data_IF_326878595200
#
_entry.id   IF_326878595200
#
_cell.length_a   1.000
_cell.length_b   1.000
_cell.length_c   1.000
_cell.angle_alpha   90.00
_cell.angle_beta   90.00
_cell.angle_gamma   90.00
#
_symmetry.space_group_name_H-M   'P 1'
#
loop_
_entity.id
_entity.type
_entity.pdbx_description
1 polymer ?
#
# COMPACT_ATOMS: atom_id res chain seq x y z
N UNK A 1 -53.79 -24.10 43.41
CA UNK A 1 -54.91 -23.01 42.77
C UNK A 1 -53.54 -21.74 43.31
N UNK A 2 -53.02 -21.12 42.21
CA UNK A 2 -52.20 -20.06 42.40
C UNK A 2 -50.99 -19.94 41.52
N UNK A 3 -51.24 -19.54 40.25
CA UNK A 3 -50.45 -18.78 39.34
C UNK A 3 -49.14 -19.14 38.57
N UNK A 4 -49.60 -19.83 37.60
CA UNK A 4 -48.48 -19.99 36.33
C UNK A 4 -48.80 -19.03 35.93
N UNK A 5 -47.23 -17.79 36.60
CA UNK A 5 -47.21 -16.72 35.52
C UNK A 5 -46.61 -17.12 34.09
N UNK A 6 -47.58 -16.58 33.12
CA UNK A 6 -47.11 -16.63 31.58
C UNK A 6 -46.23 -15.59 31.35
N UNK A 7 -44.94 -16.22 31.39
CA UNK A 7 -43.43 -15.38 30.57
C UNK A 7 -43.54 -15.54 29.07
N UNK A 8 -44.85 -15.27 28.22
CA UNK A 8 -45.51 -15.49 27.72
C UNK A 8 -45.19 -13.69 26.81
N UNK A 9 -44.64 -13.27 25.84
CA UNK A 9 -45.15 -11.76 24.88
C UNK A 9 -43.95 -10.67 25.26
N UNK A 10 -43.13 -10.70 25.76
CA UNK A 10 -42.33 -9.68 25.65
C UNK A 10 -41.11 -10.14 24.85
N UNK A 11 -40.89 -11.58 23.81
CA UNK A 11 -40.13 -11.34 22.67
C UNK A 11 -41.09 -10.00 21.60
N UNK A 12 -40.85 -9.24 22.31
CA UNK A 12 -41.15 -8.24 20.98
C UNK A 12 -39.81 -8.38 20.06
N UNK A 13 -39.92 -9.09 19.24
CA UNK A 13 -39.47 -9.12 17.68
C UNK A 13 -39.77 -7.38 17.33
N UNK A 14 -39.55 -6.27 17.83
CA UNK A 14 -39.75 -5.16 17.18
C UNK A 14 -38.42 -5.14 16.66
N UNK A 15 -39.66 -5.14 15.65
CA UNK A 15 -38.34 -4.71 14.11
C UNK A 15 -37.13 -5.39 14.09
N UNK A 16 -36.59 -6.37 13.94
CA UNK A 16 -35.38 -7.41 13.32
C UNK A 16 -35.32 -5.76 12.25
N UNK A 17 -34.64 -4.96 12.23
CA UNK A 17 -34.42 -3.97 10.84
C UNK A 17 -34.12 -5.27 9.76
N UNK A 18 -34.93 -4.93 8.55
CA UNK A 18 -34.77 -5.33 7.37
C UNK A 18 -33.34 -5.52 7.02
N UNK A 19 -32.38 -5.94 7.65
CA UNK A 19 -30.92 -6.29 7.68
C UNK A 19 -30.78 -7.28 6.34
N UNK A 20 -31.40 -8.04 6.02
CA UNK A 20 -31.94 -9.12 5.19
C UNK A 20 -32.48 -8.85 3.88
N UNK A 21 -31.68 -7.96 2.60
CA UNK A 21 -31.97 -8.15 1.46
C UNK A 21 -33.20 -8.24 1.18
N UNK A 22 -33.45 -6.57 0.03
CA UNK A 22 -34.56 -6.15 -1.10
C UNK A 22 -34.03 -5.56 -1.81
N UNK A 23 -33.38 -5.66 -2.93
CA UNK A 23 -33.30 -5.07 -4.19
C UNK A 23 -32.80 -4.34 -5.02
N UNK A 24 -31.24 -3.70 -4.46
CA UNK A 24 -30.69 -2.76 -5.15
C UNK A 24 -29.22 -3.67 -5.28
N UNK A 25 -28.58 -3.75 -6.71
CA UNK A 25 -27.92 -4.28 -7.10
C UNK A 25 -26.47 -3.39 -5.82
N UNK A 26 -26.46 -3.80 -4.40
CA UNK A 26 -25.81 -2.90 -3.53
C UNK A 26 -24.21 -3.02 -4.09
N UNK A 27 -23.73 -2.31 -4.57
CA UNK A 27 -22.13 -2.01 -4.29
C UNK A 27 -20.99 -2.55 -3.15
N UNK A 28 -21.49 -3.48 -3.05
CA UNK A 28 -21.32 -3.93 -1.25
C UNK A 28 -19.76 -3.85 -1.51
N UNK A 29 -19.48 -2.46 -0.03
CA UNK A 29 -18.21 -2.05 -0.10
C UNK A 29 -16.75 -2.93 0.08
N UNK A 30 -17.23 -4.12 0.57
CA UNK A 30 -16.50 -5.34 0.13
C UNK A 30 -15.88 -5.96 -1.25
N UNK A 31 -16.78 -5.69 -1.94
CA UNK A 31 -16.30 -5.92 -3.44
C UNK A 31 -15.76 -5.08 -3.54
N UNK A 32 -15.75 -3.81 -3.80
CA UNK A 32 -14.99 -2.73 -3.94
C UNK A 32 -13.49 -2.89 -3.64
N UNK A 33 -13.29 -2.94 -2.12
CA UNK A 33 -12.11 -3.07 -1.39
C UNK A 33 -11.74 -5.05 -2.50
N UNK A 34 -12.20 -5.76 -2.33
CA UNK A 34 -11.21 -6.92 -3.16
C UNK A 34 -11.10 -7.14 -4.70
N UNK A 35 -12.16 -6.04 -4.94
CA UNK A 35 -11.98 -6.47 -6.75
C UNK A 35 -11.13 -4.93 -7.31
N UNK A 36 -10.97 -3.66 -6.72
CA UNK A 36 -10.70 -2.70 -6.88
C UNK A 36 -9.55 -2.48 -6.16
N UNK A 37 -9.06 -2.47 -5.06
CA UNK A 37 -8.63 -1.26 -4.26
C UNK A 37 -7.53 -2.71 -3.89
N UNK A 38 -7.64 -4.07 -3.50
CA UNK A 38 -6.75 -5.13 -3.11
C UNK A 38 -5.62 -5.23 -4.42
N UNK A 39 -6.18 -6.08 -5.01
CA UNK A 39 -5.19 -6.28 -6.59
C UNK A 39 -4.25 -5.45 -6.93
N UNK A 40 -4.73 -3.54 -6.93
CA UNK A 40 -3.60 -2.68 -7.89
C UNK A 40 -2.58 -2.63 -6.97
N UNK A 41 -2.75 -2.27 -5.93
CA UNK A 41 -1.06 -2.42 -4.98
C UNK A 41 -0.17 -3.99 -5.33
N UNK A 42 -1.29 -5.20 -5.20
CA UNK A 42 0.22 -6.28 -4.96
C UNK A 42 -0.03 -6.51 -6.88
N UNK A 43 -0.68 -6.09 -7.85
CA UNK A 43 0.32 -6.05 -9.19
C UNK A 43 0.89 -4.96 -9.26
N UNK A 44 1.13 -3.83 -8.62
CA UNK A 44 2.19 -2.91 -8.68
C UNK A 44 3.87 -3.43 -7.81
N UNK A 45 3.41 -4.02 -6.86
CA UNK A 45 4.43 -5.06 -6.04
C UNK A 45 5.03 -5.47 -7.13
N UNK A 46 4.53 -6.34 -7.47
CA UNK A 46 5.00 -7.87 -8.57
C UNK A 46 5.67 -6.81 -9.99
N UNK A 47 4.89 -6.35 -10.34
CA UNK A 47 5.46 -5.56 -11.46
C UNK A 47 7.12 -4.47 -11.16
N UNK A 48 6.76 -3.85 -9.84
CA UNK A 48 8.15 -3.57 -9.67
C UNK A 48 9.62 -3.84 -8.85
N UNK A 49 8.73 -5.28 -8.50
CA UNK A 49 10.22 -6.32 -7.92
C UNK A 49 10.34 -7.41 -8.79
N UNK A 50 9.66 -7.24 -10.57
CA UNK A 50 10.20 -8.05 -11.38
C UNK A 50 11.54 -7.67 -12.32
N UNK A 51 12.42 -8.36 -12.72
CA UNK A 51 13.57 -7.76 -12.96
C UNK A 51 12.99 -7.37 -14.30
N UNK A 52 12.44 -6.62 -14.76
CA UNK A 52 12.40 -5.54 -16.00
C UNK A 52 13.41 -5.70 -16.88
N UNK A 53 13.43 -5.35 -18.37
CA UNK A 53 14.22 -4.30 -18.96
C UNK A 53 14.14 -3.10 -18.73
N UNK A 54 15.24 -2.34 -18.90
CA UNK A 54 15.21 -0.61 -18.46
C UNK A 54 13.93 0.01 -19.11
N UNK A 55 13.39 -0.12 -19.91
CA UNK A 55 12.37 0.65 -20.78
C UNK A 55 11.10 -0.02 -19.99
N UNK A 56 11.02 -0.92 -19.88
CA UNK A 56 9.68 -1.24 -19.00
C UNK A 56 9.52 -1.29 -17.35
N UNK A 57 10.78 -1.04 -16.99
CA UNK A 57 11.19 -0.33 -15.68
C UNK A 57 10.76 0.83 -15.77
N UNK A 58 11.07 2.02 -16.51
CA UNK A 58 10.77 3.09 -16.66
C UNK A 58 9.91 3.77 -17.16
N UNK A 59 8.74 2.96 -17.91
CA UNK A 59 7.28 3.23 -18.00
C UNK A 59 6.68 2.76 -16.44
N UNK A 60 6.61 1.52 -16.11
CA UNK A 60 5.98 1.28 -14.83
C UNK A 60 6.03 2.21 -13.70
N UNK A 61 7.59 2.27 -13.44
CA UNK A 61 8.06 3.67 -12.30
C UNK A 61 7.25 5.02 -12.48
N UNK A 62 6.97 5.35 -13.91
CA UNK A 62 6.47 6.51 -14.26
C UNK A 62 4.90 6.49 -13.49
N UNK A 63 4.13 5.15 -14.56
CA UNK A 63 2.86 5.12 -14.53
C UNK A 63 2.63 4.86 -12.89
N UNK A 64 3.42 4.17 -12.10
CA UNK A 64 3.50 4.34 -10.81
C UNK A 64 3.22 5.84 -9.67
N UNK A 65 4.82 6.64 -10.29
CA UNK A 65 4.43 7.46 -9.24
C UNK A 65 3.28 8.76 -10.16
N UNK A 66 3.11 8.84 -11.30
CA UNK A 66 1.79 9.19 -11.31
C UNK A 66 0.40 8.76 -10.65
N UNK A 67 0.49 7.72 -10.12
CA UNK A 67 -0.97 6.89 -9.70
C UNK A 67 -0.70 7.34 -8.37
N UNK A 68 0.18 7.07 -7.82
CA UNK A 68 0.19 7.27 -6.30
C UNK A 68 1.01 8.81 -6.10
N UNK A 69 1.35 9.18 -6.54
CA UNK A 69 1.95 10.80 -6.75
C UNK A 69 1.14 11.96 -7.29
N UNK A 70 -0.01 11.14 -7.80
CA UNK A 70 -1.07 12.22 -8.19
C UNK A 70 -1.88 13.29 -7.08
N UNK A 71 -1.61 14.19 -7.36
CA UNK A 71 -1.96 15.16 -6.23
C UNK A 71 -3.73 15.38 -6.76
N UNK A 72 -4.44 14.97 -5.39
CA UNK A 72 -6.02 14.75 -6.03
C UNK A 72 -6.28 16.70 -5.19
N UNK A 73 -5.76 16.87 -4.25
CA UNK A 73 -6.13 18.36 -3.67
C UNK A 73 -4.95 18.64 -2.48
N UNK A 74 -3.75 19.41 -3.36
CA UNK A 74 -3.15 20.49 -1.87
C UNK A 74 -1.81 19.06 -1.92
N UNK A 75 -1.03 19.29 -0.55
CA UNK A 75 -0.39 18.36 -0.13
C UNK A 75 -0.43 16.63 -0.40
N UNK A 76 -1.87 16.35 -0.20
CA UNK A 76 -2.40 14.97 -0.10
C UNK A 76 -2.18 14.25 -1.28
N UNK A 77 -1.22 13.42 -1.53
CA UNK A 77 -0.96 11.90 -2.20
C UNK A 77 -2.04 11.30 -2.50
N UNK A 78 -2.38 10.64 -3.51
CA UNK A 78 -3.12 9.66 -3.48
C UNK A 78 -2.90 8.65 -2.82
N UNK A 79 -1.81 7.74 -2.50
CA UNK A 79 -1.47 7.00 -1.40
C UNK A 79 -1.85 7.23 -0.18
N UNK A 80 -2.15 8.50 0.82
CA UNK A 80 -2.10 8.90 1.82
C UNK A 80 -4.25 8.61 2.13
N UNK A 81 -4.43 8.84 0.75
CA UNK A 81 -6.41 8.59 0.76
C UNK A 81 -6.44 6.95 0.89
N UNK A 82 -5.75 6.41 -0.26
CA UNK A 82 -5.63 4.71 -0.05
C UNK A 82 -5.14 3.95 1.18
N UNK A 83 -4.13 4.56 1.98
CA UNK A 83 -3.99 4.27 3.43
C UNK A 83 -4.86 4.74 4.35
N UNK A 84 -5.57 5.38 4.13
CA UNK A 84 -6.88 6.30 5.17
C UNK A 84 -7.94 5.62 4.83
N UNK A 85 -8.48 5.44 3.68
CA UNK A 85 -9.60 4.61 3.45
C UNK A 85 -9.48 3.10 4.13
N UNK A 86 -8.04 2.44 3.58
CA UNK A 86 -8.04 1.07 3.92
C UNK A 86 -8.35 0.98 5.53
N UNK A 87 -7.36 1.78 6.33
CA UNK A 87 -7.18 2.10 7.82
C UNK A 87 -8.35 2.20 8.64
N UNK A 88 -9.31 3.16 7.91
CA UNK A 88 -10.62 3.26 8.46
C UNK A 88 -11.66 2.41 8.17
N UNK A 89 -11.38 1.18 6.71
CA UNK A 89 -12.17 -0.19 6.52
C UNK A 89 -11.49 -0.64 7.91
N UNK A 90 -10.58 -1.40 8.14
CA UNK A 90 -9.73 -2.27 9.43
C UNK A 90 -10.66 -1.47 10.57
N UNK A 91 -10.58 -0.14 10.90
CA UNK A 91 -11.09 0.15 12.28
C UNK A 91 -13.10 -0.41 11.93
N UNK A 92 -13.43 -0.20 10.84
CA UNK A 92 -15.20 -0.35 11.10
C UNK A 92 -15.37 -2.02 11.25
N UNK A 93 -14.28 -2.90 10.67
CA UNK A 93 -14.38 -4.30 10.87
C UNK A 93 -13.91 -4.67 12.52
N UNK A 94 -12.97 -3.79 13.27
CA UNK A 94 -12.68 -4.09 14.74
C UNK A 94 -14.18 -4.62 15.75
N UNK A 95 -15.16 -3.52 15.45
CA UNK A 95 -16.59 -3.61 16.05
C UNK A 95 -17.43 -4.66 15.79
N UNK A 96 -18.00 -5.57 14.39
CA UNK A 96 -18.58 -6.55 14.48
C UNK A 96 -17.62 -7.52 14.71
N UNK A 97 -16.37 -7.67 14.49
CA UNK A 97 -15.81 -8.82 14.97
C UNK A 97 -15.54 -9.39 16.15
N UNK A 98 -15.13 -8.56 17.21
CA UNK A 98 -15.37 -8.56 18.93
C UNK A 98 -16.57 -8.54 18.97
N UNK A 99 -17.49 -7.94 18.51
CA UNK A 99 -18.90 -8.49 19.20
C UNK A 99 -19.59 -9.59 18.79
N UNK A 100 -19.05 -10.35 17.52
CA UNK A 100 -19.97 -11.65 17.30
C UNK A 100 -18.71 -12.38 18.13
N UNK A 101 -17.85 -12.47 18.52
CA UNK A 101 -17.01 -13.16 19.34
C UNK A 101 -17.83 -13.43 20.41
N UNK A 102 -18.20 -12.20 21.28
CA UNK A 102 -18.70 -11.98 22.47
C UNK A 102 -20.24 -12.61 22.23
N UNK A 103 -20.73 -12.32 21.49
CA UNK A 103 -21.87 -12.88 21.33
C UNK A 103 -22.24 -14.81 20.94
N UNK A 104 -21.13 -15.01 20.36
CA UNK A 104 -20.99 -16.81 20.17
C UNK A 104 -20.37 -17.59 21.72
N UNK A 105 -19.48 -16.92 22.28
CA UNK A 105 -19.08 -17.01 24.05
C UNK A 105 -20.31 -17.31 24.40
N UNK A 106 -20.94 -16.26 24.36
CA UNK A 106 -22.55 -16.19 25.52
C UNK A 106 -23.60 -17.38 24.98
N UNK A 107 -23.60 -18.06 24.08
CA UNK A 107 -24.86 -18.50 23.50
C UNK A 107 -23.53 -20.14 23.39
N UNK A 108 -22.54 -20.24 23.55
CA UNK A 108 -22.19 -21.83 23.70
C UNK A 108 -22.90 -22.47 25.07
N UNK A 109 -23.16 -22.02 25.98
CA UNK A 109 -23.87 -22.85 26.94
C UNK A 109 -25.92 -23.01 26.60
N UNK A 110 -26.04 -22.26 25.69
CA UNK A 110 -27.98 -22.46 25.37
C UNK A 110 -27.96 -23.02 24.42
N UNK A 111 -28.27 -24.35 24.06
CA UNK A 111 -28.30 -25.34 23.04
C UNK A 111 -29.47 -25.31 22.27
N UNK A 112 -29.17 -24.25 21.29
CA UNK A 112 -30.16 -24.32 20.10
C UNK A 112 -29.21 -24.23 18.22
N UNK A 113 -28.96 -25.44 18.04
CA UNK A 113 -27.50 -25.90 16.72
C UNK A 113 -27.97 -24.93 16.02
N UNK A 114 -29.49 -24.81 15.72
CA UNK A 114 -29.74 -23.67 13.96
C UNK A 114 -29.37 -22.46 14.68
N UNK A 115 -29.53 -21.71 15.88
CA UNK A 115 -28.94 -20.64 16.27
C UNK A 115 -27.42 -20.14 15.97
N UNK A 116 -26.53 -21.40 16.40
CA UNK A 116 -25.42 -21.50 16.81
C UNK A 116 -24.75 -21.54 14.87
N UNK A 117 -25.14 -22.49 13.92
CA UNK A 117 -24.89 -22.24 12.77
C UNK A 117 -24.70 -21.02 12.44
N UNK A 118 -26.17 -20.12 12.88
CA UNK A 118 -26.34 -18.70 11.76
C UNK A 118 -25.75 -17.80 12.57
N UNK A 119 -24.81 -17.65 13.76
CA UNK A 119 -23.71 -16.92 14.48
C UNK A 119 -22.44 -17.46 13.66
N UNK A 120 -22.02 -18.56 13.73
CA UNK A 120 -21.11 -18.88 13.36
C UNK A 120 -20.51 -18.08 11.83
N UNK A 121 -21.60 -18.49 11.20
CA UNK A 121 -21.46 -18.05 9.63
C UNK A 121 -21.47 -16.24 9.88
N UNK A 122 -22.15 -15.56 10.62
CA UNK A 122 -21.61 -14.40 10.72
C UNK A 122 -20.40 -13.82 11.19
N UNK A 123 -19.96 -14.55 12.31
CA UNK A 123 -18.97 -14.58 12.58
C UNK A 123 -17.46 -14.80 11.35
N UNK A 124 -17.70 -15.77 10.80
CA UNK A 124 -16.86 -15.80 9.67
C UNK A 124 -16.73 -15.27 8.75
N UNK A 125 -18.01 -14.57 8.04
CA UNK A 125 -17.96 -13.43 7.26
C UNK A 125 -17.47 -12.28 7.67
N UNK A 126 -17.53 -11.63 8.88
CA UNK A 126 -17.55 -10.83 10.04
C UNK A 126 -15.52 -10.76 9.66
N UNK A 127 -15.03 -12.10 10.29
CA UNK A 127 -13.45 -12.29 10.13
C UNK A 127 -12.78 -12.17 8.97
N UNK A 128 -13.51 -12.79 8.20
CA UNK A 128 -12.92 -12.67 6.47
C UNK A 128 -12.78 -11.41 6.10
N UNK A 129 -13.87 -10.39 6.21
CA UNK A 129 -13.75 -9.10 5.82
C UNK A 129 -12.92 -8.14 6.50
N UNK A 130 -12.65 -8.53 8.01
CA UNK A 130 -11.44 -7.73 8.39
C UNK A 130 -10.12 -8.25 8.17
N UNK A 131 -9.98 -9.49 7.74
CA UNK A 131 -8.56 -10.13 7.14
C UNK A 131 -8.38 -9.70 5.46
N UNK A 132 -9.36 -9.60 4.80
CA UNK A 132 -9.41 -8.42 3.74
C UNK A 132 -9.02 -7.17 3.40
N UNK A 133 -9.34 -6.46 4.80
CA UNK A 133 -9.39 -5.07 5.03
C UNK A 133 -7.69 -4.76 5.49
N UNK A 134 -7.55 -6.04 6.56
CA UNK A 134 -6.16 -5.82 6.65
C UNK A 134 -4.59 -6.07 6.04
N UNK A 135 -4.82 -7.39 4.98
CA UNK A 135 -4.62 -7.34 4.33
C UNK A 135 -4.37 -6.23 2.68
N UNK A 136 -5.24 -5.90 2.57
CA UNK A 136 -5.58 -4.71 1.95
C UNK A 136 -4.55 -3.12 2.62
N UNK A 137 -4.41 -2.86 3.38
CA UNK A 137 -4.06 -1.85 4.19
C UNK A 137 -2.32 -2.68 4.45
N UNK A 138 -2.06 -3.35 4.73
CA UNK A 138 -0.99 -3.99 4.32
C UNK A 138 -0.16 -4.01 3.15
N UNK A 139 -0.68 -4.28 2.26
CA UNK A 139 -0.22 -4.66 0.85
C UNK A 139 0.12 -3.14 0.05
N UNK A 140 -1.10 -2.37 0.82
CA UNK A 140 -0.72 -0.42 -0.14
C UNK A 140 0.65 0.04 0.80
N UNK A 141 0.78 -0.30 2.52
CA UNK A 141 1.94 -0.43 3.22
C UNK A 141 2.67 -0.70 2.49
N UNK A 142 2.86 -1.91 2.23
CA UNK A 142 4.58 -2.61 1.47
C UNK A 142 4.72 -1.89 -0.20
N UNK A 143 4.14 -1.64 -0.83
CA UNK A 143 3.67 -0.83 -1.71
C UNK A 143 4.78 0.80 -1.36
N UNK A 144 4.07 1.54 -0.53
CA UNK A 144 4.58 2.32 -0.19
C UNK A 144 6.31 2.34 -0.20
N UNK A 145 6.71 1.71 0.78
CA UNK A 145 8.06 1.43 1.40
C UNK A 145 8.79 0.61 0.13
N UNK A 146 8.29 -0.34 -0.49
CA UNK A 146 9.03 -0.38 -1.93
C UNK A 146 9.57 0.79 -3.17
N UNK A 147 8.36 1.56 -2.98
CA UNK A 147 8.19 2.71 -3.73
C UNK A 147 9.10 3.47 -3.41
N UNK A 148 8.96 3.72 -1.76
CA UNK A 148 10.47 4.74 -1.07
C UNK A 148 11.98 4.09 -1.68
N UNK A 149 12.13 2.98 -1.07
CA UNK A 149 13.59 2.45 -1.58
C UNK A 149 13.90 1.97 -3.09
N UNK A 150 13.09 2.40 -3.92
CA UNK A 150 13.21 2.07 -5.41
C UNK A 150 13.75 3.40 -5.64
N UNK A 151 12.92 4.41 -5.65
CA UNK A 151 13.04 5.89 -5.61
C UNK A 151 14.27 6.38 -5.18
N UNK A 152 14.93 5.84 -3.63
CA UNK A 152 16.76 6.47 -3.36
C UNK A 152 17.10 5.58 -3.76
N UNK A 153 16.81 4.39 -4.36
CA UNK A 153 18.16 3.73 -5.15
C UNK A 153 18.20 4.46 -6.10
N UNK A 154 17.50 4.83 -7.15
CA UNK A 154 17.72 5.90 -8.12
C UNK A 154 18.40 7.12 -8.00
N UNK A 155 18.30 7.70 -6.91
CA UNK A 155 18.48 8.97 -6.45
C UNK A 155 20.06 8.99 -6.44
N UNK A 156 20.53 7.80 -5.18
CA UNK A 156 22.07 7.43 -4.94
C UNK A 156 22.40 6.55 -6.49
N UNK A 157 21.96 6.06 -6.86
CA UNK A 157 22.89 5.92 -8.57
C UNK A 157 22.67 7.57 -9.86
N UNK A 158 22.18 8.40 -9.40
CA UNK A 158 22.47 9.33 -9.99
C UNK A 158 23.52 10.05 -9.31
N UNK A 159 23.71 9.87 -8.41
CA UNK A 159 24.57 10.99 -7.46
C UNK A 159 26.10 10.01 -7.83
N UNK A 160 26.24 8.95 -7.66
CA UNK A 160 27.07 8.08 -7.94
C UNK A 160 27.87 8.12 -9.13
N UNK A 161 26.83 8.32 -10.48
CA UNK A 161 27.12 9.01 -11.61
C UNK A 161 27.59 9.77 -12.26
N UNK A 162 27.35 10.83 -11.42
CA UNK A 162 27.84 12.09 -11.36
C UNK A 162 29.00 12.61 -10.65
N UNK A 163 29.12 12.08 -9.65
CA UNK A 163 30.55 11.93 -8.82
C UNK A 163 31.82 11.12 -9.90
N UNK A 164 31.39 10.07 -10.66
CA UNK A 164 32.51 9.72 -11.77
C UNK A 164 32.45 10.30 -13.12
N UNK A 165 32.10 11.61 -12.73
CA UNK A 165 31.72 12.33 -14.09
C UNK A 165 31.20 11.97 -15.63
N UNK A 166 30.25 10.91 -15.29
CA UNK A 166 29.17 10.77 -16.35
C UNK A 166 28.01 11.51 -16.10
N UNK A 167 27.86 12.72 -15.84
CA UNK A 167 26.73 13.71 -15.62
C UNK A 167 25.59 13.91 -16.83
N UNK A 168 25.96 13.33 -17.92
CA UNK A 168 24.82 12.87 -19.03
C UNK A 168 24.17 11.54 -18.68
N UNK A 169 24.82 10.73 -18.37
CA UNK A 169 24.02 9.41 -17.50
C UNK A 169 23.59 9.82 -16.25
N UNK A 170 24.24 10.36 -15.01
CA UNK A 170 23.09 10.91 -13.95
C UNK A 170 21.76 11.70 -14.47
N UNK A 171 22.17 12.61 -15.10
CA UNK A 171 21.03 13.27 -15.73
C UNK A 171 19.54 12.22 -16.27
N UNK A 172 19.90 11.43 -17.33
CA UNK A 172 19.10 10.79 -17.82
C UNK A 172 18.51 9.81 -16.62
N UNK A 173 19.06 9.02 -15.61
CA UNK A 173 18.85 8.52 -14.21
C UNK A 173 18.13 9.76 -13.16
N UNK A 174 18.13 10.90 -13.11
CA UNK A 174 17.20 11.60 -12.35
C UNK A 174 16.24 12.04 -12.63
N UNK A 175 16.25 12.39 -13.98
CA UNK A 175 15.26 12.83 -15.51
C UNK A 175 13.85 12.16 -14.98
N UNK A 176 13.92 10.75 -14.31
CA UNK A 176 12.56 9.99 -14.29
C UNK A 176 12.40 10.28 -12.69
N UNK A 177 12.87 11.26 -12.25
CA UNK A 177 12.03 11.19 -10.75
C UNK A 177 11.46 12.79 -10.36
N UNK A 178 11.19 13.19 -12.03
CA UNK A 178 10.83 14.50 -12.07
C UNK A 178 11.68 15.85 -12.18
N UNK A 179 11.10 16.70 -13.13
CA UNK A 179 11.76 18.03 -13.46
C UNK A 179 12.80 18.42 -12.48
N UNK A 180 12.11 18.65 -11.69
CA UNK A 180 12.54 19.16 -9.97
C UNK A 180 13.76 19.12 -9.50
N UNK A 181 13.81 17.45 -9.84
CA UNK A 181 15.09 16.09 -9.36
C UNK A 181 16.66 16.53 -10.03
N UNK A 182 16.31 16.54 -11.81
CA UNK A 182 16.96 16.81 -12.36
C UNK A 182 17.54 18.02 -12.08
N UNK A 183 16.90 19.17 -12.40
CA UNK A 183 17.68 20.33 -12.24
C UNK A 183 18.51 20.47 -10.80
N UNK A 184 18.07 20.12 -10.06
CA UNK A 184 18.20 20.08 -8.84
C UNK A 184 20.20 19.52 -8.79
N UNK A 185 20.18 18.60 -9.57
CA UNK A 185 21.50 17.73 -9.90
C UNK A 185 22.06 18.62 -10.60
N UNK A 186 21.43 19.06 -11.69
CA UNK A 186 22.38 19.90 -12.42
C UNK A 186 23.20 21.01 -11.98
N UNK A 187 22.14 21.82 -11.18
CA UNK A 187 23.38 22.74 -10.35
C UNK A 187 24.48 22.25 -9.70
N UNK A 188 24.15 21.24 -8.79
CA UNK A 188 25.09 20.19 -7.95
C UNK A 188 26.31 19.86 -8.91
N UNK A 189 25.74 19.68 -10.25
CA UNK A 189 26.98 19.13 -10.86
C UNK A 189 27.86 20.57 -10.97
N UNK A 190 27.15 21.31 -11.77
CA UNK A 190 27.85 23.42 -12.00
C UNK A 190 28.67 23.17 -11.12
N UNK A 191 28.37 23.48 -9.87
CA UNK A 191 29.04 23.75 -8.90
C UNK A 191 30.09 22.85 -7.89
N UNK A 192 29.87 21.46 -8.52
CA UNK A 192 31.29 20.61 -8.29
C UNK A 192 32.06 21.19 -9.18
N UNK A 193 31.89 21.01 -10.27
CA UNK A 193 32.51 21.64 -11.67
C UNK A 193 33.67 22.80 -11.11
N UNK A 194 32.85 23.78 -11.05
CA UNK A 194 32.99 25.05 -10.46
C UNK A 194 34.12 25.21 -9.39
N UNK A 195 33.57 24.53 -8.18
CA UNK A 195 35.01 24.18 -7.01
C UNK A 195 35.74 22.86 -8.06
N UNK A 196 36.15 22.71 -8.45
CA UNK A 196 36.91 21.43 -9.07
C UNK A 196 38.54 22.83 -9.43
N UNK A 197 39.41 22.90 -8.32
CA UNK A 197 40.71 23.58 -8.81
C UNK A 197 41.84 23.29 -10.22
N UNK A 198 41.20 24.46 -11.25
CA UNK A 198 41.91 24.34 -12.55
C UNK A 198 43.42 23.53 -12.70
N UNK A 199 44.02 23.49 -11.18
CA UNK A 199 45.38 22.51 -11.46
C UNK A 199 45.78 21.82 -10.58
N UNK A 200 44.74 20.83 -10.59
CA UNK A 200 45.33 19.41 -10.33
C UNK A 200 45.38 18.10 -11.38
N UNK A 201 46.56 18.60 -12.22
CA UNK A 201 47.41 17.73 -12.86
C UNK A 201 47.15 16.10 -12.48
N UNK A 202 45.94 15.56 -12.99
CA UNK A 202 46.17 13.86 -12.59
C UNK A 202 48.14 13.80 -13.10
N UNK A 203 48.25 13.04 -11.20
CA UNK A 203 49.59 12.18 -11.54
C UNK A 203 49.33 10.97 -12.53
N UNK A 204 49.79 11.13 -13.67
CA UNK A 204 50.28 10.15 -14.47
C UNK A 204 50.84 9.18 -13.83
N UNK A 205 49.83 7.76 -13.33
CA UNK A 205 50.69 6.24 -12.75
C UNK A 205 50.85 5.69 -13.76
N UNK A 206 52.17 6.73 -14.36
CA UNK A 206 52.98 6.06 -15.63
C UNK A 206 54.11 4.96 -14.60
N UNK A 207 53.82 3.67 -14.26
CA UNK A 207 54.79 2.18 -13.60
C UNK A 207 53.93 1.10 -12.88
N UNK A 208 53.18 0.72 -13.68
CA UNK A 208 53.17 -0.14 -13.22
C UNK A 208 54.66 -1.94 -13.93
N UNK A 209 55.03 -1.73 -13.15
CA UNK A 209 56.15 -2.44 -13.54
C UNK A 209 55.64 -4.06 -13.76
N UNK A 210 56.17 -4.54 -15.35
CA UNK A 210 56.48 -5.75 -15.35
C UNK A 210 57.27 -6.80 -14.84
N UNK A 211 56.94 -7.63 -14.25
CA UNK A 211 58.22 -8.40 -13.08
C UNK A 211 57.74 -9.69 -14.10
N UNK A 212 58.42 -10.22 -14.84
CA UNK A 212 58.53 -11.57 -15.23
C UNK A 212 58.90 -12.58 -13.96
N UNK A 213 58.24 -13.40 -14.56
CA UNK A 213 57.95 -14.93 -13.48
C UNK A 213 57.46 -15.74 -14.34
#
# INVERSE_FOLDING_TARGET
>A
MGYVGSVENDLNLGSVPDVLGGGTQDFTWWRFLAWVLLPLPVVLVVLLSAPAPRLVRRGVLRFVETLLVARVRGPIEIIHFALLIAGLSVTFCIGPMLSSEAEVAKLENRRDPNILVMLLARQYRNERNFWLALFTLSSWAVLWVVYQVNRDKHVLRGKLLALQGKGAAAADEVAFLGNDSARRLERAGDNVAATRPAGTSHPTVDGIVKKDL
#
